data_IF_951896481689
#
_entry.id   IF_951896481689
#
_cell.length_a   1.000
_cell.length_b   1.000
_cell.length_c   1.000
_cell.angle_alpha   90.00
_cell.angle_beta   90.00
_cell.angle_gamma   90.00
#
_symmetry.space_group_name_H-M   'P 1'
#
loop_
_entity.id
_entity.type
_entity.pdbx_description
1 polymer ?
#
# COMPACT_ATOMS: atom_id res chain seq x y z
N UNK A 1 6.06 2.96 3.59
CA UNK A 1 4.54 2.47 2.64
C UNK A 1 4.48 1.17 4.01
N UNK A 2 5.38 0.20 4.47
CA UNK A 2 5.60 -0.79 5.36
C UNK A 2 4.54 -0.38 6.31
N UNK A 3 5.63 0.55 7.01
CA UNK A 3 5.30 1.27 8.24
C UNK A 3 3.18 1.98 8.24
N UNK A 4 2.99 2.49 7.72
CA UNK A 4 1.75 3.03 7.29
C UNK A 4 0.85 1.90 7.15
N UNK A 5 0.94 0.99 6.66
CA UNK A 5 0.00 -0.32 6.47
C UNK A 5 0.33 -0.62 8.03
N UNK A 6 0.80 -0.79 8.71
CA UNK A 6 1.02 -1.13 10.12
C UNK A 6 0.12 -0.13 11.15
N UNK A 7 0.67 0.98 10.90
CA UNK A 7 -0.01 2.18 11.65
C UNK A 7 -1.64 1.85 11.24
N UNK A 8 -1.97 1.62 10.02
CA UNK A 8 -3.13 1.63 9.54
C UNK A 8 -4.15 0.14 10.45
N UNK A 9 -3.29 -1.02 10.23
CA UNK A 9 -3.58 -1.99 11.30
C UNK A 9 -4.22 -1.73 12.59
N UNK A 10 -3.12 -0.96 13.13
CA UNK A 10 -3.05 -1.13 14.80
C UNK A 10 -3.97 0.13 14.76
N UNK A 11 -4.12 1.60 13.98
CA UNK A 11 -5.64 2.28 14.18
C UNK A 11 -6.75 1.35 13.58
N UNK A 12 -6.86 0.59 13.07
CA UNK A 12 -8.10 0.18 12.84
C UNK A 12 -8.51 -0.71 14.15
N UNK A 13 -7.76 -1.64 14.74
CA UNK A 13 -7.94 -1.99 16.09
C UNK A 13 -8.20 -2.04 16.88
N UNK A 14 -7.65 -0.09 17.22
CA UNK A 14 -7.79 0.48 18.78
C UNK A 14 -8.84 1.45 18.17
N UNK A 15 -9.16 1.85 17.33
CA UNK A 15 -10.62 2.52 17.12
C UNK A 15 -11.81 2.08 16.58
N UNK A 16 -11.44 0.56 16.88
CA UNK A 16 -12.79 -0.12 16.41
C UNK A 16 -13.63 -0.09 14.84
N UNK A 17 -13.00 0.48 14.21
CA UNK A 17 -13.33 0.64 13.08
C UNK A 17 -12.68 0.61 12.14
N UNK A 18 -12.62 0.86 10.50
CA UNK A 18 -12.60 0.77 9.39
C UNK A 18 -11.26 1.78 8.96
N UNK A 19 -9.93 1.32 8.61
CA UNK A 19 -8.98 2.45 8.21
C UNK A 19 -8.41 2.13 7.07
N UNK A 20 -8.59 3.01 5.80
CA UNK A 20 -8.59 3.38 4.86
C UNK A 20 -6.94 4.19 4.56
N UNK A 21 -6.47 3.27 3.52
CA UNK A 21 -5.18 3.64 3.23
C UNK A 21 -4.76 4.16 1.59
N UNK A 22 -5.24 5.22 1.17
CA UNK A 22 -4.88 5.36 0.00
C UNK A 22 -3.93 6.11 -0.53
N UNK A 23 -3.31 6.06 -2.16
CA UNK A 23 -2.63 7.26 -2.74
C UNK A 23 -3.61 8.26 -2.70
N UNK A 24 -2.69 9.70 -2.31
CA UNK A 24 -2.74 11.27 -2.41
C UNK A 24 -2.08 11.85 -2.27
N UNK A 25 -2.24 12.74 -2.92
CA UNK A 25 -1.37 13.93 -4.02
C UNK A 25 -1.34 14.76 -3.25
N UNK A 26 -2.43 15.44 -2.40
CA UNK A 26 -2.67 16.35 -2.15
C UNK A 26 -2.57 16.26 -0.24
N UNK A 27 -2.72 15.29 0.24
CA UNK A 27 -2.90 14.97 1.61
C UNK A 27 -3.83 14.91 2.00
N UNK A 28 -5.21 15.49 1.79
CA UNK A 28 -6.27 15.69 1.66
C UNK A 28 -7.52 15.06 1.47
N UNK A 29 -7.16 13.72 0.37
CA UNK A 29 -8.14 13.11 -0.69
C UNK A 29 -7.40 11.94 -1.33
N UNK A 30 -7.93 11.20 -1.65
CA UNK A 30 -7.63 10.12 -2.32
C UNK A 30 -7.43 10.47 -3.57
N UNK A 31 -6.48 9.98 -4.58
CA UNK A 31 -6.13 10.28 -5.81
C UNK A 31 -4.59 10.66 -6.06
N UNK A 32 -4.38 10.96 -7.30
CA UNK A 32 -2.89 10.66 -7.65
C UNK A 32 -2.50 9.47 -7.80
N UNK A 33 -1.04 9.30 -7.50
CA UNK A 33 -0.02 8.51 -8.03
C UNK A 33 0.35 8.14 -6.63
N UNK A 34 0.55 7.02 -6.47
CA UNK A 34 1.38 6.19 -5.22
C UNK A 34 2.59 6.70 -4.88
N UNK A 35 3.59 6.85 -5.76
CA UNK A 35 4.62 7.62 -5.26
C UNK A 35 4.83 9.09 -5.21
N UNK A 36 3.51 9.78 -5.45
CA UNK A 36 3.38 11.21 -4.22
C UNK A 36 3.48 11.28 -3.33
N UNK A 37 2.51 10.02 -2.81
CA UNK A 37 2.43 9.70 -0.93
C UNK A 37 0.92 9.28 -0.93
N UNK A 38 0.64 9.15 -0.05
CA UNK A 38 -0.56 8.33 0.72
C UNK A 38 -0.99 9.04 2.04
N UNK A 39 -2.30 8.73 1.86
CA UNK A 39 -2.79 9.12 3.41
C UNK A 39 -3.42 7.80 4.03
N UNK A 40 -3.78 7.86 5.71
CA UNK A 40 -4.01 6.65 6.55
C UNK A 40 -5.51 7.61 6.97
N UNK A 41 -6.60 7.04 7.05
CA UNK A 41 -7.41 7.55 8.05
C UNK A 41 -8.57 6.69 8.61
N UNK A 42 -9.26 6.77 9.26
CA UNK A 42 -10.08 6.40 9.79
C UNK A 42 -11.35 6.52 9.00
N UNK A 43 -12.30 5.67 8.39
CA UNK A 43 -13.30 5.43 7.48
C UNK A 43 -14.45 4.60 7.73
N UNK A 44 -15.17 5.21 8.84
CA UNK A 44 -16.66 4.24 9.19
C UNK A 44 -17.10 3.70 8.10
N UNK A 45 -17.90 4.53 7.49
CA UNK A 45 -18.66 4.12 6.19
C UNK A 45 -17.73 3.80 5.54
N UNK A 46 -17.16 3.43 4.76
CA UNK A 46 -15.94 2.58 4.10
C UNK A 46 -15.91 3.47 2.28
N UNK A 47 -16.57 4.84 2.82
CA UNK A 47 -16.47 5.47 1.16
C UNK A 47 -15.42 6.06 0.89
N UNK A 48 -13.99 6.20 1.21
CA UNK A 48 -12.95 6.20 1.00
C UNK A 48 -12.93 8.16 1.02
N UNK A 49 -13.64 8.88 1.92
CA UNK A 49 -13.57 10.02 1.96
C UNK A 49 -13.80 10.57 3.69
N UNK A 50 -12.64 11.28 3.45
CA UNK A 50 -12.75 11.93 5.20
C UNK A 50 -14.18 13.18 5.66
N UNK A 51 -14.60 12.43 6.09
CA UNK A 51 -16.02 13.06 6.46
C UNK A 51 -16.26 12.83 7.48
N UNK A 52 -17.82 13.25 8.09
CA UNK A 52 -18.21 12.77 9.32
C UNK A 52 -17.36 13.11 10.86
N UNK A 53 -17.20 11.92 11.21
CA UNK A 53 -16.45 11.61 12.43
C UNK A 53 -14.87 10.74 12.11
N UNK A 54 -14.53 10.68 10.80
CA UNK A 54 -13.56 10.54 10.18
C UNK A 54 -12.61 11.04 10.54
N UNK A 55 -11.25 10.76 10.83
CA UNK A 55 -9.99 11.13 11.33
C UNK A 55 -8.71 10.95 10.29
N UNK A 56 -8.22 12.06 10.08
CA UNK A 56 -6.78 11.59 9.34
C UNK A 56 -5.50 10.85 10.28
N UNK A 57 -5.14 10.32 10.33
CA UNK A 57 -4.23 9.71 11.07
C UNK A 57 -2.49 10.03 10.62
N UNK A 58 -2.54 9.96 9.56
CA UNK A 58 -1.05 9.61 9.07
C UNK A 58 -1.13 10.65 7.12
N UNK A 59 -0.58 11.47 7.22
CA UNK A 59 -0.17 11.58 5.49
C UNK A 59 1.08 11.71 5.42
N UNK A 60 1.58 10.75 4.69
CA UNK A 60 2.84 10.61 3.87
C UNK A 60 3.05 10.96 2.76
N UNK A 61 4.08 12.08 2.14
CA UNK A 61 4.69 12.64 1.04
C UNK A 61 5.80 11.74 1.23
N UNK A 62 6.10 11.45 -0.53
CA UNK A 62 7.62 10.89 -0.94
C UNK A 62 7.78 12.34 -1.91
N UNK A 63 8.34 13.32 -1.45
CA UNK A 63 8.90 13.98 -2.66
C UNK A 63 9.45 14.21 -3.48
N UNK A 64 10.61 13.02 -3.32
CA UNK A 64 12.11 12.75 -4.44
C UNK A 64 11.91 11.45 -4.92
N UNK A 65 10.54 10.67 -5.09
CA UNK A 65 10.54 9.70 -5.50
C UNK A 65 11.24 9.61 -7.42
N UNK A 66 12.05 8.49 -7.32
CA UNK A 66 13.16 7.97 -8.35
C UNK A 66 12.72 6.92 -8.38
N UNK A 67 11.74 7.06 -9.13
CA UNK A 67 10.79 5.95 -9.04
C UNK A 67 8.88 5.81 -9.17
N UNK A 68 8.68 4.67 -9.56
CA UNK A 68 7.24 4.58 -9.57
C UNK A 68 6.70 3.29 -8.84
N UNK A 69 5.73 3.92 -8.58
CA UNK A 69 4.78 2.29 -7.21
C UNK A 69 3.12 2.17 -8.07
N UNK A 70 2.70 1.03 -8.11
CA UNK A 70 1.92 0.03 -8.47
C UNK A 70 1.50 -0.56 -7.42
N UNK A 71 0.31 -0.41 -6.82
CA UNK A 71 -0.61 -1.53 -6.33
C UNK A 71 -1.61 -2.08 -6.92
N UNK A 72 -1.21 -3.66 -6.98
CA UNK A 72 -2.42 -4.57 -7.57
C UNK A 72 -3.05 -5.43 -6.16
N UNK A 73 -4.71 -5.23 -6.66
CA UNK A 73 -5.40 -5.71 -5.88
C UNK A 73 -6.27 -6.14 -6.49
N UNK A 74 -7.49 -7.07 -5.80
CA UNK A 74 -8.27 -7.34 -6.52
C UNK A 74 -9.25 -6.27 -7.33
N UNK A 75 -9.80 -6.60 -8.09
CA UNK A 75 -10.39 -5.72 -8.91
C UNK A 75 -9.83 -3.99 -9.09
N UNK A 76 -8.59 -4.34 -9.39
CA UNK A 76 -7.68 -3.67 -9.55
C UNK A 76 -8.12 -1.98 -8.76
N UNK A 77 -8.42 -2.26 -7.41
CA UNK A 77 -8.56 -1.09 -6.24
C UNK A 77 -7.52 -0.67 -6.21
N UNK A 78 -7.32 0.56 -5.53
CA UNK A 78 -6.18 1.17 -5.43
C UNK A 78 -6.64 2.48 -4.29
N UNK A 79 -6.93 1.45 -3.25
CA UNK A 79 -7.14 1.76 -1.78
C UNK A 79 -6.84 0.56 -1.17
N UNK A 80 -6.64 0.25 0.09
CA UNK A 80 -6.62 -0.61 1.49
C UNK A 80 -7.31 -0.46 2.33
N UNK A 81 -8.35 -0.92 2.59
CA UNK A 81 -9.04 -1.18 3.83
C UNK A 81 -8.82 -2.14 5.18
N UNK A 82 -8.37 -1.70 5.98
CA UNK A 82 -8.23 -2.80 7.03
C UNK A 82 -9.33 -2.68 8.14
N UNK A 83 -9.87 -4.06 8.42
CA UNK A 83 -11.12 -3.85 8.97
C UNK A 83 -10.60 -3.90 10.80
N UNK A 84 -11.97 -3.60 11.90
CA UNK A 84 -11.40 -3.74 12.81
C UNK A 84 -10.42 -4.51 13.57
N UNK A 85 -11.06 -5.71 12.84
CA UNK A 85 -10.21 -6.73 13.63
C UNK A 85 -8.93 -7.49 12.78
N UNK A 86 -8.30 -6.31 12.28
CA UNK A 86 -6.88 -6.33 11.46
C UNK A 86 -6.54 -6.88 10.10
N UNK A 87 -7.63 -7.32 9.37
CA UNK A 87 -7.98 -8.16 7.91
C UNK A 87 -7.80 -6.80 7.15
N UNK A 88 -7.88 -7.33 6.10
CA UNK A 88 -7.84 -6.52 4.37
C UNK A 88 -9.18 -6.61 4.28
N UNK A 89 -9.77 -5.73 3.62
CA UNK A 89 -11.26 -5.99 2.84
C UNK A 89 -11.01 -5.98 1.92
N UNK A 90 -10.85 -7.45 1.57
CA UNK A 90 -10.44 -8.23 -0.13
C UNK A 90 -9.61 -7.20 -1.13
N UNK A 91 -8.08 -6.73 -0.89
CA UNK A 91 -7.47 -5.88 -1.16
C UNK A 91 -6.31 -6.12 -0.96
N UNK A 92 -5.80 -7.31 -0.93
CA UNK A 92 -4.97 -8.05 -0.15
C UNK A 92 -3.70 -8.12 -1.54
N UNK A 93 -2.88 -7.87 -2.03
CA UNK A 93 -2.09 -7.99 -3.25
C UNK A 93 -0.56 -7.73 -3.14
N UNK A 94 -0.01 -6.48 -3.84
CA UNK A 94 1.32 -6.36 -3.69
C UNK A 94 1.17 -4.43 -4.12
N UNK A 95 2.28 -4.17 -3.75
CA UNK A 95 2.80 -2.85 -3.62
C UNK A 95 4.46 -3.16 -4.67
N UNK A 96 4.28 -2.80 -6.13
CA UNK A 96 5.70 -2.90 -6.29
C UNK A 96 6.48 -1.27 -6.89
N UNK A 97 7.60 -1.41 -6.40
CA UNK A 97 8.24 0.34 -6.55
C UNK A 97 9.37 -0.12 -7.90
N UNK A 98 9.39 0.51 -8.92
CA UNK A 98 10.39 0.04 -9.85
C UNK A 98 10.92 1.68 -10.04
N UNK A 99 12.34 1.63 -10.37
CA UNK A 99 12.77 2.77 -10.36
C UNK A 99 12.84 3.56 -11.87
N UNK A 100 12.96 4.30 -12.46
CA UNK A 100 13.00 5.60 -13.60
C UNK A 100 13.77 4.72 -14.38
N UNK A 101 14.79 4.22 -14.13
CA UNK A 101 15.84 3.96 -15.13
C UNK A 101 15.84 2.21 -15.44
N UNK A 102 14.89 1.65 -14.84
CA UNK A 102 14.24 0.42 -15.24
C UNK A 102 15.60 -1.30 -14.90
N UNK A 103 16.44 -0.46 -13.96
CA UNK A 103 16.91 -1.77 -13.75
C UNK A 103 16.13 -2.27 -12.90
N UNK A 104 15.91 -3.33 -13.27
CA UNK A 104 15.11 -4.58 -12.44
C UNK A 104 15.81 -5.37 -10.94
N UNK A 105 16.98 -4.73 -10.95
CA UNK A 105 17.74 -5.51 -9.28
C UNK A 105 17.49 -4.74 -8.44
N UNK A 106 16.71 -3.23 -8.81
CA UNK A 106 16.37 -2.17 -7.56
C UNK A 106 14.43 -2.09 -7.43
N UNK A 107 14.35 -3.09 -8.10
CA UNK A 107 13.10 -3.18 -8.08
C UNK A 107 12.81 -3.64 -6.82
N UNK A 108 11.32 -3.35 -5.77
CA UNK A 108 11.11 -3.89 -4.50
C UNK A 108 9.51 -4.20 -4.70
N UNK A 109 9.00 -5.03 -3.98
CA UNK A 109 7.98 -5.48 -3.94
C UNK A 109 7.17 -5.86 -2.54
N UNK A 110 5.85 -5.25 -2.16
CA UNK A 110 5.52 -5.48 -0.76
C UNK A 110 4.40 -6.21 -0.80
N UNK A 111 4.44 -7.20 -0.24
CA UNK A 111 3.17 -8.36 -0.79
C UNK A 111 2.21 -8.00 1.00
N UNK A 112 1.08 -8.11 0.70
CA UNK A 112 0.10 -7.66 2.11
C UNK A 112 -0.96 -8.77 2.02
N UNK A 113 -1.22 -9.54 2.67
CA UNK A 113 -2.37 -11.24 2.42
C UNK A 113 -3.19 -10.73 3.32
N UNK A 114 -4.52 -11.30 3.34
CA UNK A 114 -5.73 -11.51 3.68
C UNK A 114 -5.49 -10.85 5.31
N UNK A 115 -4.36 -11.25 6.03
CA UNK A 115 -4.37 -11.06 7.44
C UNK A 115 -4.25 -9.91 7.64
N UNK A 116 -3.39 -9.06 6.47
CA UNK A 116 -2.75 -8.04 6.37
C UNK A 116 -1.29 -8.23 7.53
N UNK A 117 -0.81 -8.99 6.90
CA UNK A 117 0.80 -9.45 6.97
C UNK A 117 1.60 -9.50 5.64
N UNK A 118 2.99 -8.42 5.80
CA UNK A 118 3.61 -8.16 5.44
C UNK A 118 4.60 -8.91 5.32
N UNK A 119 5.12 -9.22 3.79
CA UNK A 119 6.76 -9.63 3.23
C UNK A 119 7.15 -8.73 2.07
N UNK A 120 8.63 -8.56 2.23
CA UNK A 120 9.11 -8.58 0.83
C UNK A 120 9.35 -9.43 0.00
N UNK A 121 9.35 -8.93 -1.03
CA UNK A 121 9.53 -10.23 -2.19
C UNK A 121 11.16 -10.48 -2.27
N UNK A 122 12.14 -11.75 -2.26
CA UNK A 122 13.46 -11.45 -2.23
C UNK A 122 13.73 -12.48 -3.16
N UNK A 123 14.89 -12.23 -3.54
CA UNK A 123 16.00 -13.14 -4.36
C UNK A 123 15.76 -14.30 -4.40
N UNK A 124 15.48 -15.63 -4.57
CA UNK A 124 15.74 -16.28 -4.37
C UNK A 124 16.64 -17.55 -5.02
N UNK A 125 16.68 -16.77 -6.18
CA UNK A 125 17.87 -17.81 -6.94
C UNK A 125 19.36 -17.04 -6.94
N UNK A 126 19.75 -16.23 -6.44
CA UNK A 126 20.91 -15.17 -6.57
C UNK A 126 20.84 -14.43 -8.08
N UNK A 127 20.06 -14.33 -8.60
CA UNK A 127 20.76 -13.67 -10.13
C UNK A 127 19.94 -12.00 -10.06
N UNK A 128 20.29 -11.60 -8.65
CA UNK A 128 19.87 -9.96 -8.54
C UNK A 128 18.92 -9.73 -8.38
N UNK A 129 17.73 -10.27 -8.82
CA UNK A 129 16.35 -9.92 -9.22
C UNK A 129 15.29 -10.65 -8.25
N UNK A 130 14.91 -9.95 -7.80
CA UNK A 130 13.54 -10.68 -6.97
C UNK A 130 12.25 -10.85 -7.46
N UNK A 131 11.73 -11.95 -6.43
CA UNK A 131 10.79 -12.94 -7.46
C UNK A 131 9.51 -12.60 -6.68
N UNK A 132 8.40 -12.37 -7.43
CA UNK A 132 7.09 -12.44 -6.48
C UNK A 132 6.30 -13.87 -6.44
N UNK A 133 5.18 -13.60 -5.54
CA UNK A 133 4.88 -14.44 -4.49
C UNK A 133 4.38 -15.88 -5.71
N UNK A 134 4.97 -16.06 -6.96
CA UNK A 134 4.90 -17.18 -8.09
C UNK A 134 6.33 -17.74 -8.19
N UNK A 135 7.33 -17.16 -8.03
CA UNK A 135 8.04 -17.72 -8.33
C UNK A 135 8.99 -16.92 -9.65
N UNK A 136 7.97 -15.59 -9.67
CA UNK A 136 8.77 -14.69 -11.07
C UNK A 136 9.32 -14.02 -10.92
N UNK A 137 10.11 -13.43 -11.55
CA UNK A 137 11.16 -12.31 -11.34
C UNK A 137 9.98 -10.80 -11.46
N UNK A 138 10.46 -10.31 -10.67
CA UNK A 138 9.80 -8.87 -10.83
C UNK A 138 9.43 -7.95 -12.29
N UNK A 139 8.70 -7.27 -12.76
CA UNK A 139 9.02 -6.74 -13.91
C UNK A 139 9.09 -5.11 -13.59
N UNK A 140 9.65 -4.45 -14.17
CA UNK A 140 9.51 -3.05 -14.34
C UNK A 140 9.23 -2.60 -15.75
N UNK A 141 8.33 -2.13 -16.17
CA UNK A 141 7.63 -2.02 -17.51
C UNK A 141 7.89 -0.36 -17.68
#
# INVERSE_FOLDING_TARGET
LAKAIQLGKASAIVAGTTVTLCRSANGLSCGGKWQEGLIVFTDQNRDRKINGDDRLVRHIAFPDSAGRIEFRAFQNKQYLQLTRLGNTRYQNGNFTYCPNFGDRRLARQLIINRSARLRFAQDSNGDGIREDSRGRPLKCN
#
